data_IF_030514984722
#
_entry.id   IF_030514984722
#
_cell.length_a   1.000
_cell.length_b   1.000
_cell.length_c   1.000
_cell.angle_alpha   90.00
_cell.angle_beta   90.00
_cell.angle_gamma   90.00
#
_symmetry.space_group_name_H-M   'P 1'
#
loop_
_entity.id
_entity.type
_entity.pdbx_description
1 polymer ?
#
# COMPACT_ATOMS: atom_id res chain seq x y z
N UNK A 1 -5.25 26.29 5.67
CA UNK A 1 -6.65 25.88 6.64
C UNK A 1 -5.58 25.84 8.04
N UNK A 2 -6.65 25.97 9.04
CA UNK A 2 -5.71 26.31 10.21
C UNK A 2 -6.29 24.57 10.93
N UNK A 3 -5.73 24.21 11.65
CA UNK A 3 -6.07 23.19 12.92
C UNK A 3 -7.59 23.23 13.39
N UNK A 4 -7.19 24.37 13.92
CA UNK A 4 -8.55 24.86 14.89
C UNK A 4 -9.76 24.81 14.02
N UNK A 5 -9.58 25.43 13.12
CA UNK A 5 -10.73 25.45 11.92
C UNK A 5 -11.16 23.89 12.26
N UNK A 6 -10.21 23.05 11.33
CA UNK A 6 -10.78 21.86 11.52
C UNK A 6 -11.70 21.00 12.32
N UNK A 7 -11.08 21.56 13.66
CA UNK A 7 -11.41 20.90 15.16
C UNK A 7 -12.53 21.73 15.62
N UNK A 8 -13.25 22.65 14.95
CA UNK A 8 -14.12 23.35 15.20
C UNK A 8 -15.52 22.85 14.32
N UNK A 9 -14.94 22.58 13.13
CA UNK A 9 -15.81 21.82 11.86
C UNK A 9 -16.37 20.47 12.50
N UNK A 10 -15.10 19.61 13.14
CA UNK A 10 -15.49 18.13 13.59
C UNK A 10 -16.30 18.19 14.61
N UNK A 11 -16.38 19.23 15.80
CA UNK A 11 -17.01 19.25 16.71
C UNK A 11 -18.96 19.54 16.39
N UNK A 12 -19.03 20.67 15.49
CA UNK A 12 -20.54 20.78 14.87
C UNK A 12 -20.98 19.94 14.09
N UNK A 13 -20.17 19.07 13.51
CA UNK A 13 -20.62 17.94 12.42
C UNK A 13 -21.07 16.96 13.26
N UNK A 14 -20.09 16.79 14.63
CA UNK A 14 -20.70 15.65 15.29
C UNK A 14 -21.81 15.93 16.50
N UNK A 15 -22.31 16.99 16.73
CA UNK A 15 -22.61 17.77 17.70
C UNK A 15 -24.45 17.51 16.52
N UNK A 16 -24.43 17.94 15.89
CA UNK A 16 -25.73 18.26 14.57
C UNK A 16 -25.67 16.88 14.26
N UNK A 17 -25.07 16.04 14.36
CA UNK A 17 -25.29 14.69 14.11
C UNK A 17 -25.45 13.47 15.19
N UNK A 18 -25.80 13.92 16.37
CA UNK A 18 -25.97 13.61 17.92
C UNK A 18 -24.79 12.47 18.31
N UNK A 19 -23.56 12.47 17.60
CA UNK A 19 -22.45 11.77 17.70
C UNK A 19 -22.16 12.14 19.42
N UNK A 20 -21.41 11.27 20.18
CA UNK A 20 -20.58 11.68 21.65
C UNK A 20 -20.13 13.07 21.11
N UNK A 21 -19.88 13.95 22.43
CA UNK A 21 -18.75 14.83 21.98
C UNK A 21 -17.85 14.69 22.83
N UNK A 22 -16.78 13.68 21.97
CA UNK A 22 -15.34 12.64 22.65
C UNK A 22 -14.56 14.27 22.32
N UNK A 23 -13.38 13.96 23.68
CA UNK A 23 -12.23 14.93 23.26
C UNK A 23 -11.15 14.34 21.97
N UNK A 24 -10.73 15.28 21.26
CA UNK A 24 -9.66 14.60 20.46
C UNK A 24 -8.92 15.59 19.93
N UNK A 25 -7.89 15.15 19.51
CA UNK A 25 -6.17 16.47 19.36
C UNK A 25 -5.84 16.05 17.62
N UNK A 26 -6.09 16.96 16.80
CA UNK A 26 -5.55 17.51 15.51
C UNK A 26 -3.93 17.37 16.10
N UNK A 27 -2.82 16.98 15.19
CA UNK A 27 -1.56 17.48 15.50
C UNK A 27 -1.29 18.41 14.59
N UNK A 28 -1.74 18.17 13.25
CA UNK A 28 -1.63 18.78 11.87
C UNK A 28 -2.43 18.58 10.80
N UNK A 29 -2.63 19.60 9.82
CA UNK A 29 -3.38 19.51 8.70
C UNK A 29 -2.57 19.89 7.54
N UNK A 30 -2.58 19.21 6.17
CA UNK A 30 -1.93 19.42 5.25
C UNK A 30 -3.19 19.21 3.99
N UNK A 31 -2.94 20.02 3.03
CA UNK A 31 -3.44 20.01 1.73
C UNK A 31 -3.01 19.99 0.74
N UNK A 32 -3.46 19.03 -0.07
CA UNK A 32 -2.80 18.82 -1.80
C UNK A 32 -3.74 19.47 -2.55
N UNK A 33 -3.29 20.79 -2.84
CA UNK A 33 -3.81 21.47 -4.42
C UNK A 33 -3.80 20.53 -5.46
N UNK A 34 -2.89 19.84 -5.67
CA UNK A 34 -2.43 19.05 -7.18
C UNK A 34 -3.58 17.99 -7.02
N UNK A 35 -3.72 17.31 -6.09
CA UNK A 35 -4.79 16.23 -5.89
C UNK A 35 -6.06 16.26 -5.24
N UNK A 36 -6.62 18.07 -4.88
CA UNK A 36 -7.86 18.07 -4.06
C UNK A 36 -8.07 17.27 -2.65
N UNK A 37 -6.87 16.95 -2.24
CA UNK A 37 -6.55 16.18 -0.94
C UNK A 37 -6.43 16.75 0.58
N UNK A 38 -7.58 16.16 1.53
CA UNK A 38 -7.11 17.03 2.61
C UNK A 38 -6.20 16.21 3.51
N UNK A 39 -5.38 16.20 4.12
CA UNK A 39 -4.68 15.37 5.22
C UNK A 39 -5.15 15.84 6.61
N UNK A 40 -5.59 15.20 7.67
CA UNK A 40 -5.82 15.44 8.91
C UNK A 40 -4.70 14.56 9.63
N UNK A 41 -3.56 14.68 10.26
CA UNK A 41 -3.08 14.05 11.02
C UNK A 41 -3.73 13.73 12.84
N UNK A 42 -4.01 13.19 13.04
CA UNK A 42 -4.62 13.20 14.59
C UNK A 42 -3.17 12.65 15.54
N UNK A 43 -3.53 12.99 16.88
CA UNK A 43 -2.42 12.81 17.74
C UNK A 43 -2.39 11.03 18.02
N UNK A 44 -3.31 10.37 17.93
CA UNK A 44 -3.33 8.68 18.46
C UNK A 44 -4.51 8.43 17.58
N UNK A 45 -5.01 6.77 17.54
CA UNK A 45 -5.39 6.40 16.81
C UNK A 45 -7.19 6.43 17.43
N UNK A 46 -7.09 7.09 18.71
CA UNK A 46 -8.47 7.11 19.15
C UNK A 46 -9.22 8.41 18.88
N UNK A 47 -7.93 9.49 18.35
CA UNK A 47 -8.22 10.82 18.15
C UNK A 47 -8.76 10.31 16.40
N UNK A 48 -8.33 10.00 15.59
CA UNK A 48 -8.47 9.74 14.64
C UNK A 48 -9.80 9.26 13.79
N UNK A 49 -10.02 7.98 15.24
CA UNK A 49 -11.80 7.55 15.24
C UNK A 49 -12.85 8.34 15.51
N UNK A 50 -12.34 8.94 16.51
CA UNK A 50 -13.52 10.26 16.56
C UNK A 50 -13.21 11.39 15.02
N UNK A 51 -12.22 11.36 14.97
CA UNK A 51 -12.33 12.73 13.78
C UNK A 51 -12.94 11.89 12.22
N UNK A 52 -12.78 10.60 12.80
CA UNK A 52 -13.38 9.78 11.27
C UNK A 52 -15.20 9.41 11.30
N UNK A 53 -15.46 9.27 12.80
CA UNK A 53 -16.75 9.20 13.21
C UNK A 53 -17.42 8.41 12.63
N UNK A 54 -17.48 6.97 12.17
CA UNK A 54 -17.69 5.95 11.46
C UNK A 54 -17.72 6.00 9.87
N UNK A 55 -17.65 6.94 9.49
CA UNK A 55 -16.79 7.68 7.81
C UNK A 55 -18.20 8.81 7.83
N UNK A 56 -19.05 9.40 8.87
CA UNK A 56 -20.13 9.97 8.96
C UNK A 56 -18.90 11.50 8.94
N UNK A 57 -18.39 11.80 9.81
CA UNK A 57 -17.59 12.76 10.08
C UNK A 57 -16.51 13.36 8.78
N UNK A 58 -16.04 12.49 8.54
CA UNK A 58 -15.01 12.97 7.22
C UNK A 58 -15.62 13.23 5.71
N UNK A 59 -16.59 12.37 5.47
CA UNK A 59 -17.92 12.90 4.69
C UNK A 59 -18.69 14.09 5.01
N UNK A 60 -18.96 14.31 5.96
CA UNK A 60 -19.36 16.16 5.77
C UNK A 60 -18.69 16.86 6.31
N UNK A 61 -17.26 16.64 6.45
CA UNK A 61 -16.00 17.56 6.67
C UNK A 61 -15.71 17.77 4.95
N UNK A 62 -15.75 17.07 3.85
CA UNK A 62 -15.47 16.92 2.60
C UNK A 62 -16.63 17.89 2.05
N UNK A 63 -17.76 17.71 2.11
CA UNK A 63 -18.83 18.07 1.80
C UNK A 63 -19.06 19.95 2.13
N UNK A 64 -18.49 19.91 3.45
CA UNK A 64 -18.32 21.52 3.81
C UNK A 64 -17.67 22.04 3.69
N UNK A 65 -16.20 21.26 3.10
CA UNK A 65 -14.98 22.40 2.83
C UNK A 65 -15.20 22.26 1.34
N UNK A 66 -15.51 21.50 0.66
CA UNK A 66 -15.72 21.20 -0.96
C UNK A 66 -14.35 20.84 -1.41
N UNK A 67 -13.26 19.74 -0.89
CA UNK A 67 -12.55 19.43 -0.67
C UNK A 67 -12.54 17.96 -1.83
N UNK A 68 -12.21 17.74 -2.65
CA UNK A 68 -12.25 16.35 -3.34
C UNK A 68 -11.97 14.78 -2.31
N UNK A 69 -11.20 14.91 -1.51
CA UNK A 69 -11.33 13.65 -0.36
C UNK A 69 -10.63 14.07 0.83
N UNK A 70 -10.82 13.27 1.89
CA UNK A 70 -10.42 14.01 3.27
C UNK A 70 -9.71 12.52 3.47
N UNK A 71 -8.59 12.92 4.13
CA UNK A 71 -8.30 11.47 4.99
C UNK A 71 -7.31 11.87 6.63
N UNK A 72 -7.60 10.60 7.18
CA UNK A 72 -7.03 11.05 8.65
C UNK A 72 -6.15 9.81 8.89
N UNK A 73 -4.51 10.40 9.15
CA UNK A 73 -3.93 9.41 9.57
C UNK A 73 -3.65 10.23 11.29
N UNK A 74 -3.37 8.62 11.92
CA UNK A 74 -2.18 8.29 13.13
C UNK A 74 -1.30 9.58 13.23
N UNK A 75 -0.36 10.22 14.10
CA UNK A 75 0.89 10.33 14.14
C UNK A 75 1.77 9.44 14.50
N UNK A 76 1.26 8.03 14.93
CA UNK A 76 2.13 6.82 15.73
C UNK A 76 1.89 6.01 14.63
N UNK A 77 0.93 6.07 13.19
CA UNK A 77 1.26 5.28 12.15
C UNK A 77 2.59 5.95 11.16
N UNK A 78 2.14 7.18 11.28
CA UNK A 78 3.23 7.73 10.41
C UNK A 78 4.80 7.29 11.04
N UNK A 79 4.77 8.01 12.17
CA UNK A 79 6.45 7.35 13.32
C UNK A 79 6.96 5.63 12.38
N UNK A 80 6.44 4.87 13.17
CA UNK A 80 6.25 3.65 12.43
C UNK A 80 6.50 3.72 11.10
N UNK A 81 6.04 4.15 10.39
CA UNK A 81 6.64 4.35 8.31
C UNK A 81 7.99 5.01 8.83
N UNK A 82 8.03 5.83 9.46
CA UNK A 82 9.31 6.83 9.11
C UNK A 82 10.28 5.66 9.75
N UNK A 83 10.72 4.57 10.97
CA UNK A 83 11.21 4.07 11.43
C UNK A 83 11.35 2.60 10.69
N UNK A 84 10.05 2.28 10.17
CA UNK A 84 10.45 1.01 8.62
C UNK A 84 11.15 1.82 7.51
N UNK A 85 11.10 3.40 7.28
CA UNK A 85 11.78 3.51 6.17
C UNK A 85 13.47 3.57 6.10
N UNK A 86 13.37 4.26 7.61
CA UNK A 86 15.18 4.19 7.74
C UNK A 86 16.10 2.77 8.25
N UNK A 87 15.35 1.35 8.39
CA UNK A 87 15.24 0.41 8.05
C UNK A 87 15.73 -0.04 6.97
N UNK A 88 14.82 0.62 5.66
CA UNK A 88 14.88 0.34 4.23
C UNK A 88 15.89 1.15 3.56
N UNK A 89 16.17 2.30 3.96
CA UNK A 89 17.30 2.82 3.67
C UNK A 89 18.29 2.11 3.88
N UNK A 90 19.22 2.22 4.84
CA UNK A 90 19.91 1.18 5.42
C UNK A 90 20.54 -0.10 4.55
N UNK A 91 19.07 -0.82 3.74
CA UNK A 91 18.76 -2.26 3.52
C UNK A 91 19.70 -1.87 2.13
N UNK A 92 19.34 -0.80 1.35
CA UNK A 92 20.12 -0.30 -0.03
C UNK A 92 20.72 0.02 -0.18
N UNK A 93 21.39 1.00 0.26
CA UNK A 93 22.44 1.65 0.76
C UNK A 93 23.57 0.87 0.46
N UNK A 94 24.79 1.06 -0.38
CA UNK A 94 25.77 0.53 -1.52
C UNK A 94 25.04 -0.81 -2.49
N UNK A 95 24.21 -0.87 -2.84
CA UNK A 95 23.32 -2.14 -3.23
C UNK A 95 22.97 -1.70 -4.64
N UNK A 96 22.93 -2.66 -5.74
CA UNK A 96 22.17 -2.18 -6.69
C UNK A 96 20.90 -1.28 -6.78
N UNK A 97 20.04 -1.34 -5.72
CA UNK A 97 18.63 -0.90 -5.03
C UNK A 97 19.08 0.76 -4.68
N UNK A 98 19.68 1.48 -4.74
CA UNK A 98 20.09 2.74 -4.12
C UNK A 98 19.37 3.23 -5.29
N UNK A 99 18.97 3.79 -6.36
CA UNK A 99 18.05 4.51 -7.01
C UNK A 99 16.94 4.26 -6.14
N UNK A 100 16.26 3.28 -5.20
CA UNK A 100 15.00 3.70 -3.98
C UNK A 100 15.28 4.62 -2.94
N UNK A 101 16.65 5.33 -3.01
CA UNK A 101 16.87 5.95 -1.72
C UNK A 101 15.80 7.26 -2.41
N UNK A 102 15.48 7.76 -3.27
CA UNK A 102 14.99 9.43 -3.71
C UNK A 102 13.14 8.96 -3.31
N UNK A 103 12.89 7.69 -3.07
CA UNK A 103 11.40 7.38 -2.97
C UNK A 103 11.55 7.43 -1.93
N UNK A 104 12.48 6.61 -0.87
CA UNK A 104 12.32 6.03 0.15
C UNK A 104 12.54 7.54 1.10
N UNK A 105 13.34 9.02 0.41
CA UNK A 105 13.13 9.64 1.36
C UNK A 105 11.59 11.02 1.17
N UNK A 106 11.00 10.42 0.15
CA UNK A 106 9.66 11.09 -0.73
C UNK A 106 8.78 10.83 0.48
N UNK A 107 9.01 9.36 0.51
CA UNK A 107 8.09 8.48 1.03
C UNK A 107 8.04 8.70 3.04
N UNK A 108 9.57 9.51 3.34
CA UNK A 108 9.50 9.89 5.06
C UNK A 108 8.30 11.26 5.03
N UNK A 109 8.79 11.87 4.35
CA UNK A 109 7.85 13.15 4.44
C UNK A 109 5.85 12.92 4.18
N UNK A 110 5.87 11.85 3.51
CA UNK A 110 4.64 11.52 3.55
C UNK A 110 3.95 12.21 4.06
N UNK A 111 2.35 13.08 4.53
CA UNK A 111 1.68 12.84 3.27
C UNK A 111 1.65 14.25 2.86
N UNK A 112 1.50 14.68 2.06
CA UNK A 112 1.18 13.68 0.34
C UNK A 112 2.82 13.12 0.51
N UNK A 113 1.67 12.47 -0.58
CA UNK A 113 2.85 10.87 -1.23
C UNK A 113 3.21 12.15 -3.19
N UNK A 114 4.42 12.50 -2.96
CA UNK A 114 5.39 13.22 -3.81
C UNK A 114 6.53 12.26 -4.37
N UNK A 115 6.68 11.42 -4.77
CA UNK A 115 7.68 10.85 -5.71
C UNK A 115 8.05 11.01 -6.74
N UNK A 116 9.56 11.86 -6.50
CA UNK A 116 10.90 12.39 -8.00
C UNK A 116 10.57 11.67 -8.77
N UNK A 117 10.91 11.76 -9.72
CA UNK A 117 11.51 10.68 -11.11
C UNK A 117 12.25 10.32 -10.81
N UNK A 118 12.58 8.69 -10.78
CA UNK A 118 13.59 8.22 -10.88
C UNK A 118 13.77 7.00 -12.04
N UNK A 119 14.74 6.49 -12.21
CA UNK A 119 15.23 5.46 -13.31
C UNK A 119 15.51 4.19 -12.51
N UNK A 120 15.34 3.30 -12.80
CA UNK A 120 16.39 1.81 -12.10
C UNK A 120 16.47 0.85 -13.68
N UNK A 121 17.92 0.57 -13.74
CA UNK A 121 18.00 0.18 -14.72
C UNK A 121 18.14 -1.90 -14.78
N UNK A 122 17.85 -2.24 -13.71
CA UNK A 122 17.70 -3.68 -13.61
C UNK A 122 16.63 -4.05 -14.29
N UNK A 123 17.06 -5.14 -14.67
CA UNK A 123 16.07 -6.01 -15.55
C UNK A 123 15.34 -6.99 -14.56
N UNK A 124 13.84 -6.61 -14.63
CA UNK A 124 13.18 -7.15 -13.16
C UNK A 124 11.89 -8.37 -14.22
N UNK A 125 12.25 -9.05 -12.82
CA UNK A 125 11.03 -10.73 -13.04
C UNK A 125 9.93 -9.75 -12.30
N UNK A 126 8.36 -9.97 -12.74
CA UNK A 126 7.50 -9.31 -11.64
C UNK A 126 6.42 -10.59 -11.85
N UNK A 127 6.44 -11.12 -10.78
CA UNK A 127 4.95 -12.17 -10.62
C UNK A 127 4.01 -11.61 -10.03
N UNK A 128 3.30 -11.98 -10.83
CA UNK A 128 1.91 -11.37 -11.09
C UNK A 128 1.04 -12.22 -9.79
N UNK A 129 1.00 -11.31 -7.95
CA UNK A 129 0.30 -12.06 -7.11
C UNK A 129 -0.70 -10.88 -6.47
N UNK A 130 -1.22 -11.50 -5.53
CA UNK A 130 -2.58 -10.69 -5.27
C UNK A 130 -2.24 -9.02 -5.64
N UNK A 131 -1.10 -8.14 -5.46
CA UNK A 131 -1.27 -6.51 -5.98
C UNK A 131 -0.64 -6.76 -7.06
N UNK A 132 -1.11 -7.52 -8.05
CA UNK A 132 -0.08 -7.58 -9.20
C UNK A 132 -0.03 -6.32 -10.15
N UNK A 133 -1.40 -5.72 -10.17
CA UNK A 133 -1.44 -4.26 -10.56
C UNK A 133 -0.79 -2.99 -9.95
N UNK A 134 -0.61 -2.83 -8.55
CA UNK A 134 0.51 -2.20 -8.09
C UNK A 134 2.07 -2.59 -8.13
N UNK A 135 2.14 -3.98 -8.49
CA UNK A 135 3.60 -4.35 -8.77
C UNK A 135 4.27 -3.87 -10.25
N UNK A 136 3.16 -3.87 -11.05
CA UNK A 136 3.41 -3.42 -12.53
C UNK A 136 3.33 -1.92 -12.25
N UNK A 137 2.57 -1.38 -12.30
CA UNK A 137 2.74 0.03 -12.18
C UNK A 137 3.90 0.67 -11.10
N UNK A 138 4.53 -0.19 -9.95
CA UNK A 138 5.49 0.60 -9.04
C UNK A 138 6.76 -0.14 -10.63
N UNK A 139 6.77 -1.05 -10.92
CA UNK A 139 8.06 -0.98 -12.16
C UNK A 139 8.19 0.15 -13.22
N UNK A 140 6.70 0.53 -13.23
CA UNK A 140 6.48 1.16 -14.78
C UNK A 140 6.94 2.70 -14.27
N UNK A 141 6.26 3.16 -13.00
CA UNK A 141 7.33 4.10 -12.11
C UNK A 141 8.52 4.49 -11.94
N UNK A 142 8.72 3.56 -11.79
CA UNK A 142 10.63 3.44 -11.54
C UNK A 142 11.35 3.13 -12.86
N UNK A 143 10.24 2.72 -14.10
CA UNK A 143 10.96 3.10 -15.44
C UNK A 143 12.05 1.39 -15.84
N UNK A 144 11.56 0.50 -14.69
CA UNK A 144 12.20 -0.58 -14.58
C UNK A 144 11.72 -1.50 -15.78
N UNK A 145 13.38 -2.01 -16.82
CA UNK A 145 13.00 -2.93 -17.95
C UNK A 145 12.52 -4.37 -16.82
N UNK A 146 11.02 -4.44 -17.15
CA UNK A 146 10.84 -5.97 -16.57
C UNK A 146 9.90 -7.07 -17.56
N UNK A 147 9.77 -8.37 -16.88
CA UNK A 147 9.44 -9.45 -17.96
C UNK A 147 8.08 -9.73 -16.67
N UNK A 148 7.08 -9.82 -16.66
CA UNK A 148 5.39 -10.83 -16.20
C UNK A 148 5.60 -11.78 -16.52
N UNK A 149 5.56 -12.96 -15.08
CA UNK A 149 4.80 -13.96 -15.16
C UNK A 149 3.75 -14.34 -13.97
N UNK A 150 3.27 -14.89 -14.28
CA UNK A 150 1.55 -15.14 -13.57
C UNK A 150 1.39 -16.59 -13.77
N UNK A 151 0.19 -16.98 -12.39
CA UNK A 151 -0.46 -17.80 -12.73
C UNK A 151 -1.17 -18.20 -13.94
N UNK A 152 -1.56 -19.13 -14.54
CA UNK A 152 -2.03 -19.59 -15.44
C UNK A 152 -3.79 -18.98 -15.31
N UNK A 153 -4.09 -18.01 -15.81
CA UNK A 153 -5.55 -17.84 -15.94
C UNK A 153 -5.58 -17.03 -14.70
N UNK A 154 -4.98 -16.30 -14.09
CA UNK A 154 -4.96 -15.43 -12.94
C UNK A 154 -5.51 -14.17 -12.78
N UNK A 155 -5.19 -13.36 -14.29
CA UNK A 155 -5.28 -12.11 -14.31
C UNK A 155 -5.49 -12.03 -15.78
N UNK A 156 -6.61 -12.35 -16.18
CA UNK A 156 -6.58 -12.40 -18.11
C UNK A 156 -6.90 -10.90 -18.47
N UNK A 157 -6.92 -9.66 -17.63
CA UNK A 157 -6.71 -8.39 -18.41
C UNK A 157 -5.63 -7.84 -18.31
N UNK A 158 -4.30 -8.64 -17.46
CA UNK A 158 -2.80 -8.22 -17.89
C UNK A 158 -1.92 -9.22 -18.55
N UNK A 159 -0.64 -8.56 -19.26
CA UNK A 159 -0.33 -9.53 -20.27
C UNK A 159 1.22 -9.60 -19.15
N UNK A 160 1.20 -11.33 -19.62
CA UNK A 160 2.44 -12.20 -18.95
C UNK A 160 2.35 -13.21 -19.50
N UNK A 161 3.31 -13.84 -19.38
CA UNK A 161 3.96 -15.17 -19.40
C UNK A 161 3.16 -16.29 -18.27
N UNK A 162 2.17 -16.94 -18.60
CA UNK A 162 1.77 -17.97 -17.77
C UNK A 162 2.47 -18.85 -17.41
N UNK A 163 2.75 -19.50 -16.19
CA UNK A 163 3.78 -20.48 -15.54
C UNK A 163 2.49 -21.00 -14.61
N UNK A 164 2.40 -22.63 -14.40
CA UNK A 164 1.93 -23.44 -13.45
C UNK A 164 2.18 -23.14 -12.10
N UNK A 165 1.25 -23.37 -11.42
CA UNK A 165 1.55 -22.63 -9.64
C UNK A 165 0.29 -23.74 -9.22
N UNK A 166 0.58 -23.73 -7.81
CA UNK A 166 -0.21 -23.71 -6.74
C UNK A 166 -1.37 -22.03 -6.90
N UNK A 167 -2.74 -21.88 -6.38
CA UNK A 167 -3.39 -20.80 -6.07
C UNK A 167 -3.18 -20.01 -4.93
N UNK A 168 -2.40 -20.84 -4.01
CA UNK A 168 -1.81 -19.96 -2.50
C UNK A 168 -0.40 -19.20 -2.79
N UNK A 169 0.26 -19.34 -4.34
CA UNK A 169 1.49 -18.95 -4.74
C UNK A 169 0.90 -17.27 -4.74
N UNK A 170 -0.33 -17.08 -5.37
CA UNK A 170 -0.87 -15.36 -5.48
C UNK A 170 -0.58 -14.79 -4.07
N UNK A 171 -0.50 -15.28 -3.09
CA UNK A 171 -0.53 -14.78 -1.24
C UNK A 171 0.86 -14.99 -1.12
N UNK A 172 1.47 -16.04 -1.00
CA UNK A 172 2.47 -16.45 -0.77
C UNK A 172 3.83 -17.11 -2.14
N UNK A 173 3.99 -15.66 -2.63
CA UNK A 173 4.99 -16.36 -3.80
C UNK A 173 6.29 -17.46 -3.11
N UNK A 174 6.66 -18.81 -4.14
CA UNK A 174 8.05 -19.98 -3.87
C UNK A 174 8.80 -18.95 -4.50
N UNK A 175 9.80 -18.17 -3.31
CA UNK A 175 10.89 -17.46 -3.52
C UNK A 175 12.07 -18.61 -4.64
N UNK A 176 11.93 -20.03 -4.11
CA UNK A 176 13.09 -20.78 -4.91
C UNK A 176 12.88 -20.93 -6.61
N UNK A 177 11.73 -20.71 -6.77
CA UNK A 177 10.86 -21.06 -8.39
C UNK A 177 11.19 -19.80 -8.82
N UNK A 178 10.95 -18.82 -7.96
CA UNK A 178 10.86 -16.55 -8.44
C UNK A 178 12.34 -16.65 -8.99
N UNK A 179 13.22 -17.66 -7.87
CA UNK A 179 14.62 -17.16 -8.17
C UNK A 179 15.30 -17.96 -9.57
N UNK A 180 14.62 -19.07 -9.91
CA UNK A 180 15.36 -20.17 -10.92
C UNK A 180 14.42 -19.38 -12.35
N UNK A 181 13.44 -18.89 -12.18
CA UNK A 181 12.83 -18.27 -13.44
C UNK A 181 13.31 -17.15 -14.14
N UNK A 182 14.02 -16.33 -12.61
CA UNK A 182 14.89 -14.58 -12.39
C UNK A 182 15.78 -15.06 -13.38
N UNK A 183 16.59 -16.23 -12.67
CA UNK A 183 18.23 -16.60 -13.46
C UNK A 183 18.03 -16.85 -15.02
N UNK A 184 17.37 -17.94 -15.25
CA UNK A 184 17.16 -18.15 -16.67
C UNK A 184 16.36 -16.67 -17.38
N UNK A 185 15.48 -16.04 -17.07
CA UNK A 185 15.13 -14.91 -17.91
C UNK A 185 16.15 -13.78 -17.84
N UNK A 186 17.74 -13.70 -16.94
CA UNK A 186 18.82 -12.73 -16.78
C UNK A 186 18.16 -11.35 -15.82
N UNK A 187 17.29 -11.91 -14.87
CA UNK A 187 16.59 -10.85 -14.43
C UNK A 187 17.37 -11.01 -12.77
N UNK A 188 17.64 -9.38 -12.06
CA UNK A 188 18.49 -9.18 -11.05
C UNK A 188 17.67 -8.32 -10.09
N UNK A 189 16.60 -8.32 -9.71
CA UNK A 189 15.39 -8.28 -9.05
C UNK A 189 14.14 -8.67 -9.13
N UNK A 190 13.22 -9.03 -8.17
CA UNK A 190 11.91 -10.21 -8.47
C UNK A 190 11.40 -9.62 -7.18
N UNK A 191 10.25 -8.70 -8.38
CA UNK A 191 9.24 -7.91 -7.69
C UNK A 191 8.18 -8.56 -7.51
N UNK A 192 7.40 -9.33 -5.87
CA UNK A 192 6.04 -10.25 -6.19
C UNK A 192 5.70 -9.29 -4.68
N UNK A 193 5.06 -10.35 -4.17
CA UNK A 193 3.50 -9.99 -2.60
C UNK A 193 4.57 -10.59 -1.59
N UNK A 194 6.14 -10.96 -1.61
CA UNK A 194 6.44 -11.58 -0.27
C UNK A 194 6.03 -11.11 0.88
N UNK A 195 6.80 -12.39 2.10
CA UNK A 195 5.87 -11.48 3.09
C UNK A 195 7.27 -10.83 4.01
N UNK A 196 8.06 -10.69 3.49
CA UNK A 196 9.42 -9.52 3.56
C UNK A 196 8.95 -8.24 2.89
N UNK A 197 9.79 -7.53 3.28
CA UNK A 197 10.12 -6.27 2.21
C UNK A 197 11.51 -6.26 1.45
N UNK A 198 12.51 -6.65 1.93
CA UNK A 198 14.02 -7.56 0.82
C UNK A 198 14.41 -8.38 1.37
N UNK A 199 14.88 -9.60 0.40
CA UNK A 199 15.96 -10.16 0.28
C UNK A 199 16.65 -10.47 -0.13
N UNK A 200 18.20 -11.45 -0.23
CA UNK A 200 18.23 -11.41 -0.84
C UNK A 200 19.38 -12.90 -1.44
N UNK A 201 18.73 -13.46 -2.80
CA UNK A 201 18.99 -14.63 -2.83
C UNK A 201 20.51 -14.62 -3.95
N UNK A 202 21.69 -15.02 -3.57
CA UNK A 202 22.64 -14.49 -4.21
C UNK A 202 22.81 -13.33 -5.05
N UNK A 203 23.11 -12.52 -6.26
CA UNK A 203 22.87 -11.45 -6.80
C UNK A 203 21.40 -11.06 -6.74
N UNK A 204 20.41 -12.09 -6.95
CA UNK A 204 19.57 -11.53 -6.93
C UNK A 204 18.34 -11.02 -5.82
N UNK A 205 17.97 -9.70 -6.21
CA UNK A 205 17.14 -9.17 -4.93
C UNK A 205 15.50 -9.68 -4.98
N UNK A 206 15.03 -10.33 -3.89
CA UNK A 206 13.61 -10.27 -3.89
C UNK A 206 13.13 -9.40 -2.79
N UNK A 207 11.81 -8.53 -4.05
CA UNK A 207 11.28 -7.25 -2.75
C UNK A 207 9.61 -7.23 -3.40
N UNK A 208 9.30 -7.52 -2.37
CA UNK A 208 7.95 -6.66 -2.04
C UNK A 208 7.75 -5.06 -1.90
N UNK A 209 7.82 -4.23 -2.99
CA UNK A 209 7.63 -2.80 -2.57
C UNK A 209 6.61 -1.85 -1.86
N UNK A 210 5.97 -2.57 -1.33
CA UNK A 210 4.93 -2.08 -0.69
C UNK A 210 4.98 -2.42 1.51
N UNK A 211 5.53 -3.72 1.79
CA UNK A 211 5.80 -3.78 2.36
C UNK A 211 7.37 -2.91 2.96
N UNK A 212 8.07 -3.30 2.10
CA UNK A 212 9.50 -2.19 2.13
C UNK A 212 9.43 -1.10 2.13
N UNK A 213 8.52 -0.08 1.53
CA UNK A 213 8.09 1.49 1.80
C UNK A 213 6.88 1.06 2.92
N UNK A 214 6.77 0.44 3.23
CA UNK A 214 5.51 0.51 4.50
C UNK A 214 4.24 1.59 3.85
N UNK A 215 3.55 1.06 3.01
CA UNK A 215 2.93 1.22 1.97
C UNK A 215 1.29 0.87 2.21
N UNK A 216 0.19 0.99 2.27
CA UNK A 216 -0.78 -0.13 2.99
C UNK A 216 -1.49 -0.24 1.81
N UNK A 217 -2.10 -1.40 1.25
CA UNK A 217 -3.04 -1.93 0.56
C UNK A 217 -4.48 -1.10 -0.22
N UNK A 218 -4.76 -0.14 0.61
CA UNK A 218 -5.51 1.16 0.39
C UNK A 218 -4.93 1.87 -0.29
N UNK A 219 -3.93 2.72 -0.09
CA UNK A 219 -2.94 3.63 -0.33
C UNK A 219 -2.89 2.98 -1.89
N UNK A 220 -2.15 1.75 -2.24
CA UNK A 220 -1.86 1.20 -3.19
C UNK A 220 -2.74 1.43 -4.42
N UNK A 221 -3.98 0.84 -3.92
CA UNK A 221 -5.15 0.81 -4.58
C UNK A 221 -5.74 2.08 -5.29
N UNK A 222 -5.03 3.18 -4.82
CA UNK A 222 -5.32 4.56 -5.27
C UNK A 222 -4.15 5.02 -6.24
N UNK A 223 -2.91 4.61 -5.73
CA UNK A 223 -1.65 4.82 -6.79
C UNK A 223 -1.92 4.15 -7.99
N UNK A 224 -1.94 2.91 -8.01
CA UNK A 224 -2.16 1.79 -9.16
C UNK A 224 -3.36 1.43 -9.69
N UNK A 225 -3.99 1.09 -8.82
CA UNK A 225 -5.41 0.45 -9.10
C UNK A 225 -5.47 -0.86 -8.73
N UNK A 226 -6.35 -1.53 -8.41
CA UNK A 226 -6.42 -3.16 -8.23
C UNK A 226 -7.21 -4.27 -8.88
N UNK A 227 -6.59 -5.11 -9.66
CA UNK A 227 -7.86 -5.98 -10.24
C UNK A 227 -7.72 -7.30 -9.55
N UNK A 228 -8.43 -7.92 -9.15
CA UNK A 228 -8.97 -9.05 -8.45
C UNK A 228 -8.38 -10.56 -9.44
N UNK A 229 -8.42 -11.48 -8.66
CA UNK A 229 -7.55 -12.91 -9.20
C UNK A 229 -8.75 -13.35 -9.78
N UNK A 230 -9.33 -14.25 -10.84
CA UNK A 230 -10.01 -14.68 -10.98
C UNK A 230 -9.68 -16.21 -10.17
N UNK A 231 -8.96 -16.91 -9.85
CA UNK A 231 -8.63 -17.88 -9.14
C UNK A 231 -7.91 -17.57 -7.80
N UNK A 232 -8.75 -17.90 -6.50
CA UNK A 232 -8.46 -17.22 -5.03
C UNK A 232 -8.25 -18.73 -4.23
N UNK A 233 -7.28 -18.90 -3.92
CA UNK A 233 -7.33 -19.70 -2.45
C UNK A 233 -7.91 -19.22 -0.91
N UNK A 234 -8.76 -19.50 -0.94
CA UNK A 234 -9.21 -18.52 0.22
C UNK A 234 -8.81 -18.49 1.83
N UNK A 235 -8.28 -20.05 1.91
CA UNK A 235 -7.68 -20.02 3.40
C UNK A 235 -6.10 -19.32 3.00
N UNK A 236 -5.85 -19.40 2.09
CA UNK A 236 -4.22 -18.62 1.93
C UNK A 236 -4.45 -16.92 2.02
N UNK A 237 -5.46 -16.42 1.11
CA UNK A 237 -6.31 -15.14 1.65
C UNK A 237 -6.39 -14.59 2.83
N UNK A 238 -7.01 -15.40 3.67
CA UNK A 238 -7.26 -15.26 4.87
C UNK A 238 -5.92 -15.17 5.91
N UNK A 239 -4.70 -15.64 5.85
CA UNK A 239 -3.82 -15.70 6.41
C UNK A 239 -2.95 -14.77 5.64
N UNK A 240 -3.24 -14.21 4.46
CA UNK A 240 -2.07 -12.84 3.69
C UNK A 240 -3.26 -11.44 4.38
N UNK A 241 -4.79 -11.52 4.55
CA UNK A 241 -5.13 -10.56 5.07
C UNK A 241 -5.00 -10.44 6.28
N UNK A 242 -4.69 -10.94 7.29
CA UNK A 242 -4.32 -11.22 8.91
C UNK A 242 -2.90 -10.55 8.94
N UNK A 243 -2.28 -11.13 7.98
CA UNK A 243 -0.51 -11.12 8.38
C UNK A 243 -0.68 -9.42 7.61
N UNK A 244 -1.27 -8.46 6.50
CA UNK A 244 -0.91 -7.43 6.41
C UNK A 244 -1.94 -6.24 7.82
N UNK A 245 -2.89 -6.78 7.69
CA UNK A 245 -3.76 -6.16 9.15
C UNK A 245 -2.53 -5.96 10.23
N UNK A 246 -2.20 -7.17 10.77
CA UNK A 246 -1.26 -7.56 11.56
C UNK A 246 0.21 -6.27 11.84
N UNK A 247 0.78 -6.40 10.31
CA UNK A 247 2.00 -5.49 10.22
C UNK A 247 1.60 -4.10 10.11
N UNK A 248 -0.13 -3.90 9.93
CA UNK A 248 -0.27 -1.99 9.61
C UNK A 248 -0.55 -1.74 8.84
N UNK A 249 -0.53 -2.76 7.38
CA UNK A 249 -0.33 -2.21 5.90
C UNK A 249 -1.94 -2.55 5.37
N UNK A 250 -3.05 -2.81 6.32
CA UNK A 250 -4.29 -2.99 5.34
C UNK A 250 -5.29 -2.38 7.06
N UNK A 251 -6.03 -1.63 6.80
CA UNK A 251 -7.35 -1.77 7.46
C UNK A 251 -8.35 -2.43 7.98
N UNK A 252 -8.89 -3.63 8.93
CA UNK A 252 -9.10 -4.44 9.82
C UNK A 252 -10.48 -4.72 8.55
N UNK A 253 -10.97 -3.52 8.25
CA UNK A 253 -12.38 -2.96 7.77
C UNK A 253 -11.92 -3.53 6.21
N UNK A 254 -11.23 -3.27 5.54
CA UNK A 254 -10.56 -3.52 4.36
C UNK A 254 -10.83 -4.89 4.16
N UNK A 255 -9.84 -5.38 5.19
CA UNK A 255 -9.44 -7.01 5.28
C UNK A 255 -11.07 -7.87 5.26
N UNK A 256 -11.53 -7.31 6.09
CA UNK A 256 -12.91 -8.33 6.08
C UNK A 256 -13.98 -7.98 5.06
N UNK A 257 -13.72 -6.63 4.30
CA UNK A 257 -14.59 -6.76 3.22
C UNK A 257 -13.94 -7.51 1.72
N UNK A 258 -12.23 -7.78 1.77
CA UNK A 258 -11.64 -8.49 0.85
C UNK A 258 -12.03 -10.17 0.86
N UNK A 259 -12.36 -10.58 2.05
CA UNK A 259 -12.60 -12.04 2.92
C UNK A 259 -13.85 -12.05 2.13
N UNK A 260 -14.97 -11.34 2.52
CA UNK A 260 -16.17 -11.28 2.47
C UNK A 260 -16.48 -12.06 0.77
N UNK A 261 -15.82 -10.32 0.11
CA UNK A 261 -16.07 -10.34 -1.77
C UNK A 261 -15.42 -12.14 -2.15
N UNK A 262 -14.29 -12.34 -1.61
CA UNK A 262 -13.68 -13.52 -2.15
C UNK A 262 -15.02 -15.05 -1.43
N UNK A 263 -15.54 -15.05 -0.63
CA UNK A 263 -16.37 -15.47 -0.61
C UNK A 263 -18.03 -15.74 -1.10
N UNK A 264 -18.19 -14.73 -1.56
CA UNK A 264 -19.78 -14.55 -2.03
C UNK A 264 -19.32 -14.75 -3.64
N UNK A 265 -18.32 -14.65 -3.98
CA UNK A 265 -17.71 -14.96 -5.86
C UNK A 265 -17.95 -16.78 -5.65
N UNK A 266 -18.25 -17.45 -4.88
CA UNK A 266 -17.59 -19.30 -4.86
C UNK A 266 -19.48 -19.51 -4.60
N UNK A 267 -20.37 -18.65 -4.42
CA UNK A 267 -21.78 -18.75 -4.77
C UNK A 267 -22.67 -18.43 -6.02
#
# INVERSE_FOLDING_TARGET
MEVKDIEKLVREIRREHGLPDSPFRIDEVRYDEKNDKLFIIAHDRTDKSVIIGNSLVIGKLRERLGVGQVTVYSNLDLEIKRRKLELAEKAVKGTKLEFLLPIIEAEKRFPPREWPDVRGELNTLIFLSFNARALVGFAEKLGLPYKAVGLKYAFPKLNYEPIEGEPRELFFPDEEKLVKIAKGKGAELVLADFPFGLTWRGDIALLNPFRFLHIGFFELKYLFGFDWPTIVDKNALIDFVVGLTYEGLMESTDGANLIWRAWRRGR
#
